data_IF_982022305179
#
_entry.id   IF_982022305179
#
_cell.length_a   1.000
_cell.length_b   1.000
_cell.length_c   1.000
_cell.angle_alpha   90.00
_cell.angle_beta   90.00
_cell.angle_gamma   90.00
#
_symmetry.space_group_name_H-M   'P 1'
#
loop_
_entity.id
_entity.type
_entity.pdbx_description
1 polymer ?
#
# COMPACT_ATOMS: atom_id res chain seq x y z
N UNK A 1 -46.98 -31.84 -9.26
CA UNK A 1 -45.52 -32.11 -9.82
C UNK A 1 -45.16 -31.02 -10.10
N UNK A 2 -45.87 -30.44 -11.20
CA UNK A 2 -45.52 -28.93 -12.64
C UNK A 2 -45.20 -28.26 -11.40
N UNK A 3 -46.70 -27.47 -10.97
CA UNK A 3 -46.38 -26.81 -9.75
C UNK A 3 -45.23 -26.26 -8.99
N UNK A 4 -44.97 -27.07 -8.33
CA UNK A 4 -43.76 -27.20 -7.46
C UNK A 4 -42.14 -26.90 -8.38
N UNK A 5 -42.23 -27.41 -8.64
CA UNK A 5 -40.73 -27.42 -10.03
C UNK A 5 -40.56 -25.87 -10.09
N UNK A 6 -41.98 -25.65 -10.42
CA UNK A 6 -41.82 -23.73 -11.53
C UNK A 6 -41.03 -22.64 -10.10
N UNK A 7 -42.27 -23.42 -8.98
CA UNK A 7 -41.97 -22.41 -7.93
C UNK A 7 -40.64 -22.46 -7.33
N UNK A 8 -40.03 -23.60 -7.36
CA UNK A 8 -38.31 -23.85 -6.77
C UNK A 8 -37.86 -23.20 -8.20
N UNK A 9 -37.91 -23.62 -8.76
CA UNK A 9 -36.88 -22.40 -9.79
C UNK A 9 -37.55 -21.24 -10.15
N UNK A 10 -38.26 -20.51 -9.97
CA UNK A 10 -38.10 -18.96 -9.91
C UNK A 10 -37.96 -18.55 -8.53
N UNK A 11 -37.36 -19.20 -7.75
CA UNK A 11 -36.86 -18.55 -6.16
C UNK A 11 -35.81 -18.85 -6.70
N UNK A 12 -35.11 -20.33 -6.66
CA UNK A 12 -33.20 -20.30 -7.11
C UNK A 12 -33.08 -19.31 -8.11
N UNK A 13 -33.48 -18.88 -9.33
CA UNK A 13 -33.45 -18.00 -10.23
C UNK A 13 -33.18 -16.42 -9.46
N UNK A 14 -34.27 -15.91 -8.34
CA UNK A 14 -34.20 -15.05 -7.93
C UNK A 14 -33.63 -14.77 -6.59
N UNK A 15 -33.10 -15.86 -6.19
CA UNK A 15 -31.83 -15.57 -4.95
C UNK A 15 -30.60 -16.07 -6.14
N UNK A 16 -30.22 -16.45 -6.70
CA UNK A 16 -28.96 -16.01 -7.61
C UNK A 16 -28.94 -14.92 -7.96
N UNK A 17 -29.67 -13.90 -8.95
CA UNK A 17 -29.57 -12.73 -8.86
C UNK A 17 -29.61 -11.97 -7.89
N UNK A 18 -30.21 -11.74 -6.81
CA UNK A 18 -30.19 -11.17 -5.62
C UNK A 18 -29.15 -11.65 -4.64
N UNK A 19 -28.29 -12.45 -4.97
CA UNK A 19 -26.75 -13.03 -4.60
C UNK A 19 -25.60 -12.22 -5.64
N UNK A 20 -26.09 -12.00 -6.55
CA UNK A 20 -25.01 -11.58 -7.43
C UNK A 20 -25.03 -9.80 -7.70
N UNK A 21 -26.50 -9.46 -7.54
CA UNK A 21 -26.56 -7.74 -6.92
C UNK A 21 -25.85 -7.36 -5.55
N UNK A 22 -26.08 -8.11 -5.00
CA UNK A 22 -25.65 -8.01 -3.15
C UNK A 22 -23.98 -7.93 -3.06
N UNK A 23 -23.88 -8.79 -3.99
CA UNK A 23 -21.69 -8.46 -3.92
C UNK A 23 -21.44 -7.17 -4.67
N UNK A 24 -21.88 -6.94 -6.01
CA UNK A 24 -21.30 -5.57 -6.19
C UNK A 24 -21.04 -4.11 -5.89
N UNK A 25 -21.56 -4.46 -4.45
CA UNK A 25 -21.37 -3.20 -3.79
C UNK A 25 -20.80 -2.79 -2.52
N UNK A 26 -19.56 -3.38 -2.25
CA UNK A 26 -19.11 -3.36 -0.94
C UNK A 26 -17.66 -2.60 -1.18
N UNK A 27 -17.28 -3.09 -2.53
CA UNK A 27 -15.86 -2.64 -2.96
C UNK A 27 -15.64 -1.37 -4.21
N UNK A 28 -14.77 -0.82 -4.24
CA UNK A 28 -14.77 0.38 -5.35
C UNK A 28 -13.26 0.37 -5.36
N UNK A 29 -12.72 1.14 -6.28
CA UNK A 29 -11.62 1.39 -7.18
C UNK A 29 -11.42 2.99 -7.13
N UNK A 30 -10.54 3.59 -6.22
CA UNK A 30 -10.49 4.96 -6.56
C UNK A 30 -10.43 5.46 -7.80
N UNK A 31 -11.00 6.86 -7.95
CA UNK A 31 -10.63 7.48 -8.76
C UNK A 31 -8.53 8.02 -8.56
N UNK A 32 -8.05 8.28 -10.12
CA UNK A 32 -6.77 9.11 -9.75
C UNK A 32 -7.52 10.32 -9.39
N UNK A 33 -6.20 10.95 -9.16
CA UNK A 33 -6.31 12.97 -8.64
C UNK A 33 -5.24 13.24 -10.07
N UNK A 34 -6.06 14.40 -10.75
CA UNK A 34 -5.40 14.46 -11.83
C UNK A 34 -5.02 16.21 -11.11
N UNK A 35 -4.36 16.96 -12.05
CA UNK A 35 -3.43 18.38 -12.08
C UNK A 35 -4.81 19.09 -11.39
N UNK A 36 -5.68 19.15 -12.22
CA UNK A 36 -6.97 19.76 -12.07
C UNK A 36 -7.79 19.61 -10.93
N UNK A 37 -7.51 18.69 -10.35
CA UNK A 37 -7.28 18.49 -9.09
C UNK A 37 -6.63 18.95 -7.48
N UNK A 38 -5.76 19.26 -7.89
CA UNK A 38 -4.64 20.29 -7.48
C UNK A 38 -4.76 21.38 -7.07
N UNK A 39 -4.84 21.79 -6.22
CA UNK A 39 -4.66 23.31 -5.57
C UNK A 39 -3.04 23.64 -5.81
N UNK A 40 -2.81 24.83 -6.37
CA UNK A 40 -1.43 25.01 -6.84
C UNK A 40 -1.06 25.38 -5.65
N UNK A 41 0.22 24.47 -5.46
CA UNK A 41 1.50 24.76 -3.97
C UNK A 41 2.02 26.25 -4.47
N UNK A 42 1.37 27.52 -4.05
CA UNK A 42 2.64 28.78 -4.07
C UNK A 42 3.63 28.13 -3.54
N UNK A 43 5.05 28.56 -4.26
CA UNK A 43 6.20 28.63 -3.84
C UNK A 43 6.20 30.01 -2.95
N UNK A 44 6.61 29.77 -2.05
CA UNK A 44 7.14 30.79 -1.08
C UNK A 44 5.79 31.15 -0.01
N UNK A 45 4.92 30.73 1.00
CA UNK A 45 4.02 30.69 1.63
C UNK A 45 3.70 31.82 2.95
N UNK A 46 4.79 32.22 3.17
CA UNK A 46 5.78 33.63 4.02
C UNK A 46 6.37 34.23 3.06
N UNK A 47 5.86 35.58 3.09
CA UNK A 47 6.74 36.72 2.85
C UNK A 47 6.66 38.01 4.00
N UNK A 48 7.29 38.49 2.84
CA UNK A 48 7.95 39.97 4.23
C UNK A 48 6.49 40.97 5.07
N UNK A 49 5.61 40.82 4.08
CA UNK A 49 4.23 41.07 5.15
C UNK A 49 3.45 40.12 5.71
N UNK A 50 3.08 38.65 5.45
CA UNK A 50 2.75 37.61 6.30
C UNK A 50 3.12 37.40 7.68
N UNK A 51 2.25 37.76 8.88
CA UNK A 51 1.79 37.78 10.10
C UNK A 51 0.83 36.85 10.38
N UNK A 52 1.04 35.60 10.93
CA UNK A 52 -0.03 34.54 11.11
C UNK A 52 -0.07 33.30 10.65
N UNK A 53 -1.32 33.00 11.11
CA UNK A 53 -1.40 31.19 10.36
C UNK A 53 -1.80 31.71 8.99
N UNK A 54 -0.90 30.71 8.06
CA UNK A 54 -1.03 30.17 6.66
C UNK A 54 -0.71 28.79 6.32
N UNK A 55 -1.71 28.38 5.34
CA UNK A 55 -1.77 27.11 4.60
C UNK A 55 -0.11 26.67 3.52
N UNK A 56 0.68 26.23 4.68
CA UNK A 56 1.02 25.60 4.21
C UNK A 56 1.42 24.29 2.75
N UNK A 57 -0.03 23.75 3.05
CA UNK A 57 -0.50 23.10 1.91
C UNK A 57 -2.19 22.88 2.45
N UNK A 58 -2.33 21.73 2.08
CA UNK A 58 -3.87 21.21 2.00
C UNK A 58 -4.09 20.62 3.84
N UNK A 59 -3.31 20.43 4.41
CA UNK A 59 -3.40 19.15 5.66
C UNK A 59 -2.38 20.80 6.72
N UNK A 60 -1.53 21.05 6.23
CA UNK A 60 -0.49 21.95 7.15
C UNK A 60 -0.84 23.03 7.17
N UNK A 61 -0.56 23.74 8.62
CA UNK A 61 -0.55 24.84 8.91
C UNK A 61 0.77 25.78 9.38
N UNK A 62 1.14 26.59 8.71
CA UNK A 62 2.66 27.42 8.95
C UNK A 62 2.05 28.65 9.83
N UNK A 63 2.63 28.78 10.91
CA UNK A 63 2.84 30.65 11.24
C UNK A 63 3.71 31.30 10.87
N UNK A 64 4.09 32.33 10.15
CA UNK A 64 4.63 33.33 9.42
C UNK A 64 4.92 34.40 10.31
N UNK A 65 6.09 34.90 10.35
CA UNK A 65 6.35 36.15 10.93
C UNK A 65 7.13 36.83 10.37
N UNK A 66 6.59 37.86 9.01
CA UNK A 66 7.02 38.22 7.71
C UNK A 66 7.57 36.90 7.09
N UNK A 67 8.54 37.02 6.28
CA UNK A 67 9.01 35.84 5.24
C UNK A 67 9.79 35.26 6.26
N UNK A 68 9.32 34.68 7.60
CA UNK A 68 9.76 33.66 8.75
C UNK A 68 9.27 32.73 8.59
N UNK A 69 8.97 31.19 8.45
CA UNK A 69 8.49 30.19 8.94
C UNK A 69 8.96 30.06 10.38
N UNK A 70 8.05 30.19 11.30
CA UNK A 70 8.50 29.61 13.01
C UNK A 70 8.16 28.11 13.19
N UNK A 71 6.99 27.85 12.59
CA UNK A 71 5.98 26.75 12.49
C UNK A 71 5.15 25.82 11.58
N UNK A 72 5.28 24.58 11.50
CA UNK A 72 4.30 24.12 10.98
C UNK A 72 3.97 22.34 11.43
N UNK A 73 2.68 22.91 11.58
CA UNK A 73 1.86 21.73 12.17
C UNK A 73 0.54 21.20 11.21
N UNK A 74 0.03 19.58 11.67
CA UNK A 74 -0.73 19.76 10.95
C UNK A 74 -2.34 20.35 11.50
N UNK A 75 -3.07 19.91 10.68
CA UNK A 75 -4.34 20.81 11.14
C UNK A 75 -5.27 19.45 12.04
N UNK A 76 -4.69 18.68 11.77
CA UNK A 76 -5.48 17.37 12.29
C UNK A 76 -4.49 16.83 13.66
N UNK A 77 -3.75 17.70 13.56
CA UNK A 77 -2.83 17.78 15.52
C UNK A 77 -3.15 18.73 15.70
N UNK A 78 -3.63 20.10 15.43
CA UNK A 78 -4.39 21.00 16.45
C UNK A 78 -5.63 21.14 16.75
N UNK A 79 -6.41 20.27 16.05
CA UNK A 79 -7.93 19.82 15.94
C UNK A 79 -8.49 18.42 15.09
N UNK A 80 -8.25 17.55 15.85
CA UNK A 80 -9.03 16.58 15.30
C UNK A 80 -10.13 16.46 14.06
N UNK A 81 -11.24 16.99 14.49
CA UNK A 81 -12.81 17.45 13.99
C UNK A 81 -12.27 18.44 12.79
N UNK A 82 -11.06 19.19 12.33
CA UNK A 82 -10.40 20.22 11.54
C UNK A 82 -9.40 19.60 10.81
N UNK A 83 -9.54 18.64 9.91
CA UNK A 83 -8.29 17.76 9.58
C UNK A 83 -7.05 18.61 8.63
N UNK A 84 -8.37 19.78 7.75
CA UNK A 84 -7.60 20.33 6.53
C UNK A 84 -7.62 22.34 6.67
N UNK A 85 -6.74 22.80 6.24
CA UNK A 85 -6.37 24.10 6.23
C UNK A 85 -6.99 24.49 5.11
N UNK A 86 -8.25 25.77 4.94
CA UNK A 86 -8.46 26.33 3.80
C UNK A 86 -8.29 27.46 4.32
N UNK A 87 -8.27 28.27 3.90
CA UNK A 87 -8.36 30.17 3.86
C UNK A 87 -7.45 30.32 5.19
N UNK A 88 -6.02 30.25 5.37
CA UNK A 88 -5.47 30.19 5.88
C UNK A 88 -5.54 29.90 7.56
N UNK A 89 -6.90 28.44 7.73
CA UNK A 89 -7.15 28.55 8.77
C UNK A 89 -7.63 26.46 9.15
N UNK A 90 -7.82 26.11 9.69
CA UNK A 90 -8.22 24.48 10.27
C UNK A 90 -9.30 24.47 9.64
N UNK A 91 -9.74 23.67 9.14
CA UNK A 91 -11.81 23.45 8.77
C UNK A 91 -12.04 22.10 8.98
N UNK A 92 -13.34 21.65 8.94
CA UNK A 92 -13.55 20.51 9.06
C UNK A 92 -13.60 19.73 7.74
N UNK A 93 -13.80 20.08 6.24
CA UNK A 93 -14.11 19.75 5.45
C UNK A 93 -13.84 20.72 4.23
N UNK A 94 -13.24 20.45 3.06
CA UNK A 94 -12.65 21.50 1.94
C UNK A 94 -13.80 20.95 0.70
N UNK A 95 -14.10 22.33 0.15
CA UNK A 95 -14.68 22.19 -1.27
C UNK A 95 -13.93 21.28 -2.14
N UNK A 96 -11.93 21.27 -2.54
CA UNK A 96 -11.43 21.44 -3.22
C UNK A 96 -10.49 19.71 -2.86
N UNK A 97 -9.91 19.37 -3.44
CA UNK A 97 -9.41 18.07 -3.47
C UNK A 97 -8.23 18.33 -3.06
N UNK A 98 -7.42 17.94 -1.95
CA UNK A 98 -5.99 18.63 -1.74
C UNK A 98 -5.02 17.62 -2.02
N UNK A 99 -4.01 18.86 -3.33
CA UNK A 99 -2.95 17.93 -3.45
C UNK A 99 -2.11 17.40 -2.87
N UNK A 100 -1.22 16.29 -2.21
CA UNK A 100 -0.66 15.90 -1.90
C UNK A 100 0.77 16.11 -2.17
N UNK A 101 1.10 17.35 -2.49
CA UNK A 101 2.68 17.45 -3.00
C UNK A 101 3.90 17.01 -1.57
N UNK A 102 3.96 16.05 -1.33
CA UNK A 102 4.82 15.08 -0.58
C UNK A 102 5.01 13.74 -0.65
N UNK A 103 3.99 13.21 -0.94
CA UNK A 103 4.13 11.70 -0.49
C UNK A 103 5.60 11.05 -1.14
N UNK A 104 6.19 10.41 0.08
CA UNK A 104 7.34 9.46 -0.51
C UNK A 104 7.16 8.42 -0.78
N UNK A 105 7.23 7.93 -1.94
CA UNK A 105 7.65 6.31 -2.10
C UNK A 105 9.08 5.76 -1.83
N UNK A 106 8.49 4.76 -0.71
CA UNK A 106 9.84 4.16 -0.18
C UNK A 106 10.35 2.54 -1.03
N UNK A 107 8.78 2.11 -1.64
CA UNK A 107 8.91 1.11 -2.70
C UNK A 107 8.02 1.10 -3.77
N UNK A 108 8.13 -0.10 -4.56
CA UNK A 108 6.45 0.28 -5.10
C UNK A 108 5.26 -0.50 -4.94
N UNK A 109 3.97 -0.46 -4.82
CA UNK A 109 3.49 -0.49 -4.52
C UNK A 109 2.01 0.40 -3.98
N UNK A 110 1.25 0.12 -3.31
CA UNK A 110 0.03 1.24 -2.67
C UNK A 110 0.44 1.21 -1.35
N UNK A 111 -0.17 2.11 -0.76
CA UNK A 111 0.14 2.87 0.17
C UNK A 111 -1.31 3.83 0.77
N UNK A 112 -1.56 3.42 2.02
CA UNK A 112 -2.49 4.73 2.72
C UNK A 112 -1.96 6.32 2.74
N UNK A 113 -2.90 6.78 2.83
CA UNK A 113 -2.68 8.12 2.92
C UNK A 113 -2.64 7.92 5.00
N UNK A 114 -1.49 8.72 5.18
CA UNK A 114 -1.19 8.82 6.67
C UNK A 114 -2.11 9.51 7.42
N UNK A 115 -2.87 10.47 6.82
CA UNK A 115 -3.75 11.89 7.25
C UNK A 115 -4.96 11.86 6.59
N UNK A 116 -5.08 11.17 5.67
CA UNK A 116 -6.60 11.31 5.01
C UNK A 116 -6.73 9.75 4.47
N UNK A 117 -7.53 8.77 5.27
CA UNK A 117 -7.91 7.55 5.47
C UNK A 117 -9.18 7.24 3.54
N UNK A 118 -9.66 8.49 3.04
CA UNK A 118 -10.24 8.40 2.07
C UNK A 118 -9.47 7.86 0.70
N UNK A 119 -8.11 8.19 0.78
CA UNK A 119 -6.80 8.47 0.07
C UNK A 119 -5.95 6.97 0.04
N UNK A 120 -5.14 7.04 -0.99
CA UNK A 120 -4.06 6.65 -0.98
C UNK A 120 -2.77 6.88 -2.00
N UNK A 121 -1.65 6.12 -2.02
CA UNK A 121 -1.01 6.47 -3.57
C UNK A 121 -0.67 5.27 -4.09
N UNK A 122 -0.37 5.40 -5.38
CA UNK A 122 0.35 4.44 -5.90
C UNK A 122 1.88 4.64 -6.28
N UNK A 123 3.09 3.71 -5.71
CA UNK A 123 4.04 4.28 -6.27
C UNK A 123 4.94 3.20 -7.37
N UNK A 124 5.63 3.72 -8.70
CA UNK A 124 6.09 2.74 -9.26
C UNK A 124 7.42 2.58 -8.90
N UNK A 125 8.01 2.74 -8.15
CA UNK A 125 9.70 2.58 -7.27
C UNK A 125 10.27 3.37 -6.54
N UNK A 126 10.96 3.08 -5.53
CA UNK A 126 11.89 3.80 -4.72
C UNK A 126 12.49 4.39 -4.95
N UNK A 127 12.72 6.13 -4.57
CA UNK A 127 13.59 6.84 -5.02
C UNK A 127 13.39 7.45 -6.85
N UNK A 128 12.23 7.38 -7.37
CA UNK A 128 11.59 7.46 -8.49
C UNK A 128 11.31 8.70 -8.85
N UNK A 129 10.05 9.28 -7.70
CA UNK A 129 9.14 10.65 -7.39
C UNK A 129 8.14 10.77 -7.68
N UNK A 130 7.58 9.24 -8.53
CA UNK A 130 5.95 9.63 -9.02
C UNK A 130 4.82 8.75 -7.80
N UNK A 131 4.37 9.46 -6.74
CA UNK A 131 3.71 8.70 -6.13
C UNK A 131 2.09 9.30 -7.07
N UNK A 132 1.54 8.67 -7.15
CA UNK A 132 0.12 9.55 -7.71
C UNK A 132 -1.26 8.58 -7.18
N UNK A 133 -1.93 9.80 -6.56
CA UNK A 133 -2.96 9.84 -5.22
C UNK A 133 -3.85 9.62 -6.22
N UNK A 134 -5.14 8.57 -5.58
CA UNK A 134 -6.15 8.36 -5.33
C UNK A 134 -6.98 8.51 -4.50
N UNK A 135 -8.62 8.75 -4.50
CA UNK A 135 -9.37 9.04 -3.53
C UNK A 135 -10.58 8.18 -4.07
N UNK A 136 -11.12 7.46 -2.76
CA UNK A 136 -12.01 6.86 -2.89
C UNK A 136 -13.21 7.75 -3.16
N UNK A 137 -14.45 6.44 -3.72
CA UNK A 137 -15.97 7.47 -3.55
C UNK A 137 -16.36 8.11 -2.09
N UNK A 138 -17.30 8.88 -2.11
CA UNK A 138 -17.74 9.10 -0.89
C UNK A 138 -18.27 7.80 -0.60
N UNK A 139 -18.52 8.24 1.38
CA UNK A 139 -18.64 7.57 2.37
C UNK A 139 -17.68 5.89 2.05
N UNK A 140 -16.57 5.82 1.19
CA UNK A 140 -15.36 4.88 0.81
C UNK A 140 -14.45 5.31 1.86
N UNK A 141 -13.75 4.40 2.30
CA UNK A 141 -12.13 4.74 2.74
C UNK A 141 -11.02 3.56 2.42
N UNK A 142 -9.68 3.83 1.95
CA UNK A 142 -8.83 2.75 1.45
C UNK A 142 -8.64 1.78 2.63
N UNK A 143 -8.43 0.33 1.83
CA UNK A 143 -8.45 -0.45 2.81
C UNK A 143 -6.96 -1.37 2.52
N UNK A 144 -5.87 -1.56 3.13
CA UNK A 144 -4.42 -1.58 2.76
C UNK A 144 -4.21 -2.81 2.12
N UNK A 145 -5.12 -3.49 3.16
CA UNK A 145 -5.19 -5.05 3.24
C UNK A 145 -6.03 -5.50 1.96
N UNK A 146 -6.53 -5.11 1.29
CA UNK A 146 -7.47 -5.54 0.09
C UNK A 146 -6.74 -4.55 -1.22
N UNK A 147 -6.24 -3.23 -0.85
CA UNK A 147 -6.28 -2.62 -1.89
C UNK A 147 -7.17 -2.13 -2.86
N UNK A 148 -8.18 -1.95 -2.09
CA UNK A 148 -9.62 -1.64 -2.43
C UNK A 148 -10.41 -0.40 -1.58
N UNK A 149 -11.25 -0.05 -1.92
CA UNK A 149 -12.18 1.23 -1.35
C UNK A 149 -12.84 0.55 -0.55
N UNK A 150 -13.11 0.38 0.38
CA UNK A 150 -14.27 -0.36 1.50
C UNK A 150 -15.14 0.58 2.30
N UNK A 151 -16.30 0.60 2.24
CA UNK A 151 -17.34 0.65 3.78
C UNK A 151 -16.71 0.31 5.23
N UNK A 152 -15.46 0.93 5.16
CA UNK A 152 -14.79 0.31 7.03
C UNK A 152 -14.64 1.51 7.53
N UNK A 153 -13.76 1.33 8.98
CA UNK A 153 -13.42 2.20 9.90
C UNK A 153 -12.14 2.91 9.20
N UNK A 154 -12.75 4.50 9.28
CA UNK A 154 -11.42 5.39 8.85
C UNK A 154 -9.92 5.11 9.70
N UNK A 155 -9.02 4.64 9.55
CA UNK A 155 -7.36 4.36 10.12
C UNK A 155 -6.54 5.66 9.05
N UNK A 156 -5.93 6.04 10.16
CA UNK A 156 -4.79 6.85 10.06
C UNK A 156 -3.54 6.90 11.32
N UNK A 157 -2.67 7.37 10.89
CA UNK A 157 -1.67 7.18 11.59
C UNK A 157 -1.45 8.49 12.61
N UNK A 158 -1.58 8.51 14.20
CA UNK A 158 -0.99 9.41 15.02
C UNK A 158 0.34 9.45 15.36
N UNK A 159 0.83 9.83 14.85
CA UNK A 159 2.03 10.82 15.02
C UNK A 159 2.41 11.38 16.35
N UNK A 160 1.30 12.32 16.52
CA UNK A 160 1.53 12.91 17.93
C UNK A 160 1.39 12.32 19.03
N UNK A 161 1.22 11.05 18.89
CA UNK A 161 1.53 10.37 20.43
C UNK A 161 2.81 9.21 20.43
N UNK A 162 3.38 8.97 19.49
CA UNK A 162 4.44 8.26 18.70
C UNK A 162 5.85 9.43 18.04
N UNK A 163 6.21 10.24 18.32
CA UNK A 163 7.26 11.28 17.71
C UNK A 163 8.31 10.35 17.82
N UNK A 164 9.25 10.57 17.04
CA UNK A 164 10.04 9.61 16.56
C UNK A 164 10.40 8.36 17.12
N UNK A 165 9.08 7.54 16.36
CA UNK A 165 8.96 5.95 16.81
C UNK A 165 8.46 5.50 15.42
N UNK A 166 8.61 4.05 15.38
CA UNK A 166 8.22 3.02 14.50
C UNK A 166 6.88 2.71 14.84
N UNK A 167 5.72 2.62 14.32
CA UNK A 167 4.73 2.43 13.79
C UNK A 167 4.11 1.28 13.38
N UNK A 168 3.59 0.32 13.59
CA UNK A 168 2.89 -0.81 12.74
C UNK A 168 1.56 -0.15 12.52
N UNK A 169 1.32 -0.26 11.19
CA UNK A 169 -0.51 0.45 10.71
C UNK A 169 -1.18 -0.60 11.38
N UNK A 170 -2.30 -0.29 12.20
CA UNK A 170 -3.18 -1.02 12.69
C UNK A 170 -4.67 -1.39 11.73
N UNK A 171 -4.30 -0.54 10.55
CA UNK A 171 -5.17 -1.72 9.41
C UNK A 171 -4.42 -2.63 8.51
N UNK A 172 -3.06 -2.64 8.66
CA UNK A 172 -2.63 -3.69 7.99
C UNK A 172 -1.35 -3.57 8.64
N UNK A 173 -0.52 -4.74 9.28
CA UNK A 173 0.59 -4.79 9.71
C UNK A 173 1.38 -4.82 8.66
N UNK A 174 1.31 -5.26 6.90
CA UNK A 174 2.85 -5.06 6.29
C UNK A 174 2.89 -3.63 5.84
N UNK A 175 2.60 -2.89 6.69
CA UNK A 175 2.93 -1.56 6.91
C UNK A 175 3.66 -1.01 8.05
N UNK A 176 4.30 -0.15 8.06
CA UNK A 176 5.17 0.20 8.95
C UNK A 176 5.42 1.94 9.10
N UNK A 177 5.70 2.46 9.92
CA UNK A 177 5.38 4.22 9.58
C UNK A 177 6.49 4.58 10.69
N UNK A 178 7.00 5.36 9.93
CA UNK A 178 8.26 5.81 10.96
C UNK A 178 7.75 7.87 10.84
N UNK A 179 7.61 7.89 12.42
CA UNK A 179 6.84 9.23 12.90
C UNK A 179 8.02 10.41 13.12
N UNK A 180 8.64 11.11 11.91
CA UNK A 180 9.10 11.93 12.16
C UNK A 180 9.03 13.20 12.80
N UNK A 181 9.96 13.71 13.84
CA UNK A 181 9.11 14.77 14.41
C UNK A 181 10.82 15.76 15.48
N UNK A 182 10.81 17.01 14.21
CA UNK A 182 11.96 17.71 14.69
C UNK A 182 11.59 18.31 15.21
N UNK A 183 10.60 19.02 15.34
CA UNK A 183 9.32 20.37 15.89
C UNK A 183 8.85 21.07 15.06
N UNK A 184 9.87 21.46 13.94
CA UNK A 184 9.43 22.30 12.38
C UNK A 184 9.12 21.44 11.65
N UNK A 185 9.75 20.17 11.10
CA UNK A 185 9.40 19.25 10.57
C UNK A 185 8.89 17.94 11.02
N UNK A 186 7.43 18.39 10.49
CA UNK A 186 6.65 16.61 10.83
C UNK A 186 6.38 15.85 9.61
N UNK A 187 6.83 14.47 9.45
CA UNK A 187 7.01 13.44 8.37
C UNK A 187 5.79 12.33 8.99
N UNK A 188 5.40 11.60 8.16
CA UNK A 188 5.40 10.55 8.03
C UNK A 188 5.75 9.43 7.14
N UNK A 189 6.94 8.73 7.07
CA UNK A 189 7.25 8.38 6.14
C UNK A 189 6.97 6.29 6.21
N UNK A 190 6.23 5.73 5.02
CA UNK A 190 5.45 4.80 5.16
C UNK A 190 6.48 3.88 4.70
N UNK A 191 6.55 2.36 4.65
CA UNK A 191 7.31 1.38 4.56
C UNK A 191 6.22 0.42 4.19
N UNK A 192 6.67 -0.09 3.28
CA UNK A 192 5.76 -1.45 2.93
C UNK A 192 6.16 -3.02 2.55
N UNK A 193 5.93 -4.17 3.35
CA UNK A 193 6.58 -5.22 2.70
C UNK A 193 5.99 -5.38 1.16
N UNK A 194 7.36 -6.50 0.48
CA UNK A 194 7.18 -6.83 -0.67
C UNK A 194 5.88 -7.86 -1.16
N UNK A 195 5.48 -8.48 -0.22
CA UNK A 195 4.30 -9.27 -0.31
C UNK A 195 3.44 -9.33 0.91
N UNK A 196 2.40 -8.47 0.74
CA UNK A 196 1.37 -8.10 1.83
C UNK A 196 0.45 -8.61 2.29
N UNK A 197 0.23 -10.11 1.07
CA UNK A 197 -0.26 -11.04 1.89
C UNK A 197 -0.08 -11.65 2.87
N UNK A 198 1.11 -12.62 2.82
CA UNK A 198 2.15 -13.14 3.72
C UNK A 198 2.71 -12.97 4.78
N UNK A 199 3.54 -11.64 3.98
CA UNK A 199 4.51 -10.71 5.35
C UNK A 199 4.14 -9.52 5.78
N UNK A 200 4.71 -9.73 7.04
CA UNK A 200 4.01 -8.45 8.07
C UNK A 200 5.10 -8.27 8.96
N UNK A 201 4.83 -6.77 9.39
CA UNK A 201 6.54 -6.33 10.33
C UNK A 201 6.47 -6.86 11.38
N UNK A 202 7.03 -7.73 11.76
CA UNK A 202 7.46 -7.91 13.60
C UNK A 202 7.95 -6.54 13.96
N UNK A 203 7.25 -6.42 15.64
CA UNK A 203 7.45 -5.25 16.20
C UNK A 203 8.83 -5.01 16.79
N UNK A 204 9.03 -5.99 16.86
CA UNK A 204 10.74 -6.26 17.87
C UNK A 204 11.88 -5.74 16.63
N UNK A 205 11.99 -6.44 15.59
CA UNK A 205 12.99 -6.46 14.85
C UNK A 205 12.80 -5.26 13.70
N UNK A 206 11.74 -4.71 13.40
CA UNK A 206 11.24 -4.16 12.21
C UNK A 206 11.20 -4.63 10.96
N UNK A 207 11.89 -6.19 10.47
CA UNK A 207 11.72 -6.81 9.46
C UNK A 207 10.21 -7.17 9.23
N UNK A 208 10.54 -7.40 7.47
CA UNK A 208 9.23 -8.38 7.40
C UNK A 208 9.10 -9.62 7.41
N UNK A 209 8.56 -10.46 7.92
CA UNK A 209 8.65 -11.33 8.27
C UNK A 209 6.93 -12.42 7.62
N UNK A 210 7.97 -13.79 6.96
CA UNK A 210 6.66 -14.36 6.53
C UNK A 210 5.59 -14.75 7.69
N UNK A 211 3.74 -14.79 7.82
CA UNK A 211 3.35 -15.00 8.47
C UNK A 211 2.48 -16.72 8.39
N UNK A 212 2.76 -17.55 8.96
CA UNK A 212 1.94 -18.91 9.15
C UNK A 212 0.60 -18.83 9.68
N UNK A 213 -0.64 -18.85 8.70
CA UNK A 213 -1.66 -19.15 8.97
C UNK A 213 -1.94 -20.43 8.99
N UNK A 214 -1.62 -21.65 8.97
CA UNK A 214 -2.04 -22.70 9.07
C UNK A 214 -0.57 -23.92 9.00
N UNK A 215 -0.74 -24.48 9.33
CA UNK A 215 0.73 -26.38 9.17
C UNK A 215 0.23 -26.28 7.70
N UNK A 216 1.83 -26.60 7.25
CA UNK A 216 1.78 -26.74 5.77
C UNK A 216 3.22 -26.51 4.87
N UNK A 217 3.07 -26.19 3.27
CA UNK A 217 4.07 -25.97 3.00
C UNK A 217 3.52 -25.07 1.42
N UNK A 218 3.99 -24.00 1.36
CA UNK A 218 3.76 -22.50 0.69
C UNK A 218 4.61 -21.65 -0.06
N UNK A 219 4.64 -22.22 -1.41
CA UNK A 219 5.11 -21.25 -2.06
C UNK A 219 6.16 -20.14 -2.05
N UNK A 220 6.82 -19.38 -1.85
CA UNK A 220 7.50 -18.13 -1.31
C UNK A 220 7.12 -17.56 -2.88
N UNK A 221 6.62 -16.43 -2.81
CA UNK A 221 5.60 -15.89 -4.05
C UNK A 221 7.20 -14.94 -4.39
N UNK A 222 8.11 -14.37 -3.67
CA UNK A 222 9.02 -13.35 -3.59
C UNK A 222 10.07 -14.72 -4.54
N UNK A 223 10.45 -15.96 -4.43
CA UNK A 223 11.23 -16.51 -4.94
C UNK A 223 10.49 -18.28 -5.67
N UNK A 224 10.78 -18.19 -6.67
CA UNK A 224 10.13 -19.39 -7.57
C UNK A 224 10.85 -20.60 -7.13
N UNK A 225 12.15 -20.54 -6.46
CA UNK A 225 12.84 -21.82 -6.21
C UNK A 225 12.57 -21.88 -4.57
N UNK A 226 11.79 -21.15 -3.70
CA UNK A 226 11.54 -21.47 -2.85
C UNK A 226 10.41 -21.41 -2.02
N UNK A 227 10.61 -22.13 -0.60
CA UNK A 227 9.15 -22.24 -0.22
C UNK A 227 9.26 -22.06 1.40
N UNK A 228 7.96 -21.83 1.96
CA UNK A 228 7.60 -21.88 3.54
C UNK A 228 7.79 -22.70 3.98
N UNK A 229 7.92 -23.54 4.98
CA UNK A 229 7.32 -24.47 6.01
C UNK A 229 6.81 -23.89 6.74
N UNK A 230 5.51 -24.53 6.98
CA UNK A 230 4.86 -24.12 8.17
C UNK A 230 4.47 -24.76 9.28
N UNK A 231 4.90 -25.24 10.59
CA UNK A 231 5.15 -26.12 12.08
C UNK A 231 5.07 -26.00 13.17
N UNK A 232 4.05 -26.39 13.85
CA UNK A 232 3.78 -25.95 15.24
C UNK A 232 5.04 -26.14 16.24
N UNK A 233 5.68 -25.58 16.88
CA UNK A 233 6.62 -25.96 17.84
C UNK A 233 6.31 -25.30 19.22
N UNK A 234 6.33 -25.86 20.10
CA UNK A 234 5.27 -25.68 21.73
C UNK A 234 4.06 -24.76 21.49
N UNK A 235 3.04 -25.26 20.16
CA UNK A 235 1.82 -24.91 20.16
C UNK A 235 1.55 -23.53 19.06
N UNK A 236 3.16 -23.03 18.96
CA UNK A 236 3.07 -22.07 17.91
C UNK A 236 3.28 -22.05 16.93
N UNK A 237 3.20 -21.70 15.70
CA UNK A 237 3.00 -21.93 14.46
C UNK A 237 4.66 -20.97 13.60
N UNK A 238 5.41 -21.60 13.65
CA UNK A 238 6.66 -21.51 13.07
C UNK A 238 6.87 -21.91 11.40
N UNK A 239 7.75 -20.59 10.74
CA UNK A 239 7.91 -20.47 9.27
C UNK A 239 9.24 -20.94 9.13
N UNK A 240 9.94 -21.92 8.30
CA UNK A 240 11.14 -22.02 8.33
C UNK A 240 11.08 -21.92 6.28
N UNK A 241 12.02 -20.98 5.60
CA UNK A 241 12.21 -20.73 4.85
C UNK A 241 13.16 -21.81 4.06
N UNK A 242 13.07 -22.35 2.96
CA UNK A 242 13.89 -23.40 2.43
C UNK A 242 13.87 -23.27 0.78
N UNK A 243 15.04 -24.02 0.25
CA UNK A 243 15.15 -23.80 -1.10
C UNK A 243 15.12 -24.91 -1.82
N UNK A 244 14.62 -25.31 -3.01
CA UNK A 244 14.77 -26.18 -3.65
C UNK A 244 15.88 -26.90 -4.05
N UNK A 245 16.77 -27.79 -4.29
CA UNK A 245 17.88 -28.20 -5.17
C UNK A 245 17.98 -27.56 -6.16
N UNK A 246 19.08 -27.82 -6.97
CA UNK A 246 19.27 -26.64 -8.12
C UNK A 246 18.94 -27.27 -9.03
N UNK A 247 18.09 -26.35 -10.12
CA UNK A 247 17.51 -26.64 -11.61
C UNK A 247 15.98 -27.32 -10.91
N UNK A 248 15.41 -27.14 -9.94
CA UNK A 248 13.89 -27.38 -9.29
C UNK A 248 13.42 -25.80 -8.68
N UNK A 249 11.82 -25.89 -9.15
CA UNK A 249 10.87 -24.86 -8.58
C UNK A 249 9.92 -25.86 -7.38
N UNK A 250 9.38 -24.68 -6.47
CA UNK A 250 8.63 -25.15 -5.79
C UNK A 250 7.18 -25.52 -6.28
N UNK A 251 6.34 -26.28 -6.35
CA UNK A 251 5.18 -26.31 -7.17
C UNK A 251 4.04 -26.25 -5.57
N UNK A 252 3.34 -25.56 -5.77
CA UNK A 252 2.04 -25.44 -4.81
C UNK A 252 1.02 -26.49 -4.64
N UNK A 253 0.82 -26.99 -6.24
CA UNK A 253 -0.05 -28.08 -6.19
C UNK A 253 0.42 -29.62 -6.01
N UNK A 254 1.45 -29.60 -6.13
CA UNK A 254 2.13 -30.90 -6.20
C UNK A 254 2.52 -31.07 -4.99
N UNK A 255 2.80 -29.47 -3.85
CA UNK A 255 3.34 -29.68 -2.56
C UNK A 255 4.91 -30.43 -2.58
N UNK A 256 5.72 -30.03 -3.23
CA UNK A 256 7.07 -30.38 -3.16
C UNK A 256 7.64 -29.46 -4.77
N UNK A 257 9.17 -30.15 -5.06
CA UNK A 257 10.09 -29.46 -5.38
C UNK A 257 10.13 -30.39 -7.04
N UNK A 258 9.45 -29.93 -8.20
CA UNK A 258 9.59 -30.15 -9.41
C UNK A 258 10.83 -29.59 -10.49
N UNK A 259 11.35 -30.43 -11.11
CA UNK A 259 12.38 -29.84 -12.42
C UNK A 259 11.25 -29.01 -12.99
N UNK A 260 11.68 -27.67 -13.32
CA UNK A 260 11.29 -26.66 -13.85
C UNK A 260 12.19 -25.41 -14.46
N UNK A 261 12.32 -25.60 -15.92
CA UNK A 261 13.07 -24.87 -16.70
C UNK A 261 12.95 -23.52 -16.49
N UNK A 262 11.78 -22.76 -16.29
CA UNK A 262 11.42 -21.79 -16.43
C UNK A 262 10.59 -21.34 -14.72
N UNK A 263 11.41 -20.68 -14.06
CA UNK A 263 11.07 -20.51 -13.26
C UNK A 263 10.98 -18.74 -12.63
N UNK A 264 9.33 -18.60 -12.49
CA UNK A 264 8.63 -17.30 -12.50
C UNK A 264 8.13 -16.93 -10.78
N UNK A 265 8.85 -15.94 -10.78
CA UNK A 265 8.18 -15.48 -9.26
C UNK A 265 6.82 -14.79 -9.70
N UNK A 266 5.83 -14.32 -8.51
CA UNK A 266 4.59 -14.35 -8.33
C UNK A 266 4.81 -12.75 -8.34
N UNK A 267 5.42 -12.34 -7.60
CA UNK A 267 6.16 -10.93 -7.16
C UNK A 267 7.15 -10.17 -6.86
N UNK A 268 7.70 -9.47 -7.79
CA UNK A 268 8.50 -8.63 -7.69
C UNK A 268 9.05 -8.57 -9.65
N UNK A 269 10.03 -8.36 -10.48
CA UNK A 269 10.06 -8.25 -11.58
C UNK A 269 10.99 -9.60 -11.38
N UNK A 270 10.34 -10.20 -12.03
CA UNK A 270 11.33 -11.44 -13.26
C UNK A 270 12.14 -10.55 -14.10
N UNK A 271 13.64 -11.08 -13.28
CA UNK A 271 14.75 -9.94 -14.27
C UNK A 271 14.13 -10.44 -15.58
N UNK A 272 13.94 -9.53 -16.81
CA UNK A 272 14.10 -10.26 -17.76
C UNK A 272 15.32 -11.16 -18.05
N UNK A 273 14.84 -12.33 -18.44
CA UNK A 273 16.02 -12.99 -19.16
C UNK A 273 16.10 -12.74 -20.61
N UNK A 274 17.23 -12.59 -20.77
CA UNK A 274 18.34 -12.02 -22.07
C UNK A 274 17.98 -13.02 -22.49
N UNK A 275 16.97 -13.00 -23.80
CA UNK A 275 16.61 -13.34 -24.83
C UNK A 275 17.81 -13.72 -25.59
N UNK A 276 18.08 -14.59 -26.00
CA UNK A 276 18.81 -15.22 -26.98
C UNK A 276 20.31 -14.64 -27.55
N UNK A 277 21.16 -15.39 -27.76
CA UNK A 277 21.94 -16.04 -28.86
C UNK A 277 22.11 -17.57 -29.06
N UNK A 278 21.53 -17.90 -30.19
CA UNK A 278 21.05 -19.10 -30.84
C UNK A 278 21.73 -18.55 -32.17
N UNK A 279 23.35 -18.80 -32.41
CA UNK A 279 23.48 -18.55 -33.46
C UNK A 279 25.07 -18.88 -33.29
N UNK A 280 25.24 -20.40 -34.19
CA UNK A 280 26.68 -21.10 -34.67
C UNK A 280 26.34 -21.78 -35.51
N UNK A 281 25.71 -21.45 -36.73
CA UNK A 281 25.79 -22.26 -37.52
C UNK A 281 27.88 -22.56 -38.25
N UNK A 282 27.92 -23.20 -39.11
CA UNK A 282 29.54 -24.09 -39.03
C UNK A 282 30.56 -23.14 -39.35
N UNK A 283 31.66 -23.01 -39.07
CA UNK A 283 32.92 -22.63 -39.77
C UNK A 283 34.35 -23.63 -39.49
N UNK A 284 35.33 -23.45 -40.31
CA UNK A 284 35.65 -24.80 -41.35
C UNK A 284 36.86 -25.48 -40.26
N UNK A 285 37.11 -26.30 -40.15
CA UNK A 285 38.49 -26.81 -39.92
C UNK A 285 39.47 -25.86 -40.95
N UNK A 286 40.23 -25.36 -40.83
CA UNK A 286 41.98 -25.41 -41.54
C UNK A 286 42.95 -25.57 -40.90
N UNK A 287 43.40 -26.31 -41.08
CA UNK A 287 44.75 -26.94 -40.89
C UNK A 287 45.86 -26.07 -40.84
N UNK A 288 46.75 -25.75 -39.63
CA UNK A 288 48.52 -26.05 -39.57
C UNK A 288 48.94 -26.24 -38.46
#
# INVERSE_FOLDING_TARGET
MLKVAVRVFVILTLVTNLVTFVWCQQHAIGRPLGPADLVRAEQKVCDASNVGPKCADCNYLLTCVGSFQVNKQTCSSINPKRPYCQNDACVASTSQLCPSSTFRCTSRGQFPDPLDCSRYYLCDGAGTNKAYAYVCPSNFVYDSKSGLCKRTTCLTIDCSKTPNKYVIFGGDPSILAYCLDNGSNKETILFRCPDTQSMQYDPNTLQCTYRCSIEGRFADRLDCRSFYECYREGGVLQAKHQKCPEGYSYDQVAGICIRQANCRNEIGDNGTEEDGESGMGPELLLFS
#
